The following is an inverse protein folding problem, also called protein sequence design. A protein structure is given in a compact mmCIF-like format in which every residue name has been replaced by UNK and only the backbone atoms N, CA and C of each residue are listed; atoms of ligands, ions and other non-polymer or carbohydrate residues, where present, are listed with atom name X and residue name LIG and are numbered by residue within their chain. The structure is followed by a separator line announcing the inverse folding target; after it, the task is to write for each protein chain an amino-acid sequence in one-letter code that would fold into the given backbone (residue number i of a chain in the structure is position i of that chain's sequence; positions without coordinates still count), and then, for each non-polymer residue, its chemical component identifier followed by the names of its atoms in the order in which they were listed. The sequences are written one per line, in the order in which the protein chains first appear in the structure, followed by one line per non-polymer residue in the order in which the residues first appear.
data_IF_999253060630
#
_entry.id   IF_999253060630
#
_cell.length_a   1.000
_cell.length_b   1.000
_cell.length_c   1.000
_cell.angle_alpha   90.00
_cell.angle_beta   90.00
_cell.angle_gamma   90.00
#
_symmetry.space_group_name_H-M   'P 1'
#
loop_
_entity.id
_entity.type
_entity.pdbx_description
1 polymer ?
#
# COMPACT_ATOMS: atom_id res chain seq x y z
N UNK A 1 6.05 -18.69 -16.28
CA UNK A 1 5.56 -18.58 -15.12
C UNK A 1 5.79 -19.83 -13.79
N UNK A 2 5.02 -21.13 -14.35
CA UNK A 2 5.65 -22.24 -14.30
C UNK A 2 6.52 -22.61 -13.03
N UNK A 3 7.69 -22.50 -13.72
CA UNK A 3 8.99 -22.74 -13.44
C UNK A 3 9.10 -21.91 -11.98
N UNK A 4 9.07 -20.82 -11.83
CA UNK A 4 9.01 -19.71 -10.15
C UNK A 4 8.65 -20.69 -9.72
N UNK A 5 7.28 -20.89 -9.68
CA UNK A 5 5.99 -21.31 -8.76
C UNK A 5 6.81 -22.49 -8.15
N UNK A 6 7.32 -23.71 -9.08
CA UNK A 6 7.61 -24.34 -8.90
C UNK A 6 8.65 -24.56 -7.88
N UNK A 7 9.70 -23.64 -8.38
CA UNK A 7 10.97 -23.57 -7.44
C UNK A 7 10.59 -23.22 -6.17
N UNK A 8 9.19 -22.04 -5.96
CA UNK A 8 8.81 -21.71 -4.57
C UNK A 8 8.11 -22.62 -4.09
N UNK A 9 7.42 -23.90 -4.62
CA UNK A 9 6.73 -24.44 -3.66
C UNK A 9 7.98 -25.75 -3.27
N UNK A 10 8.86 -25.83 -3.92
CA UNK A 10 9.81 -26.82 -3.62
C UNK A 10 10.56 -26.26 -2.48
N UNK A 11 11.03 -25.01 -2.39
CA UNK A 11 11.77 -24.32 -1.16
C UNK A 11 10.90 -23.93 -0.18
N UNK A 12 9.85 -24.39 0.06
CA UNK A 12 8.90 -23.98 0.79
C UNK A 12 7.86 -24.76 1.58
N UNK A 13 8.25 -26.13 1.02
CA UNK A 13 7.56 -27.48 0.78
C UNK A 13 7.91 -28.09 2.32
N UNK A 14 8.25 -27.81 3.10
CA UNK A 14 8.82 -28.04 4.66
C UNK A 14 8.14 -27.37 5.70
N UNK A 15 7.88 -25.44 5.22
CA UNK A 15 6.72 -24.58 5.89
C UNK A 15 5.76 -24.11 5.58
N UNK A 16 5.20 -24.33 4.31
CA UNK A 16 4.39 -23.86 3.35
C UNK A 16 3.65 -24.42 2.18
N UNK A 17 2.09 -25.18 2.30
CA UNK A 17 1.87 -25.43 1.00
C UNK A 17 1.15 -24.26 0.61
N UNK A 18 1.54 -24.18 -0.68
CA UNK A 18 0.77 -22.82 -1.79
C UNK A 18 -0.14 -23.47 -2.29
N UNK A 19 -1.35 -23.03 -1.73
CA UNK A 19 -2.99 -23.70 -2.22
C UNK A 19 -3.03 -22.75 -4.19
N UNK A 20 -3.26 -21.32 -3.65
CA UNK A 20 -3.35 -20.57 -5.05
C UNK A 20 -2.80 -19.45 -4.75
N UNK A 21 -2.89 -19.04 -6.21
CA UNK A 21 -2.61 -17.19 -6.30
C UNK A 21 -3.56 -16.26 -5.68
N UNK A 22 -3.88 -15.25 -4.70
CA UNK A 22 -4.64 -14.46 -4.64
C UNK A 22 -4.92 -13.46 -5.76
N UNK A 23 -3.40 -12.85 -6.21
CA UNK A 23 -3.48 -11.62 -6.71
C UNK A 23 -2.16 -11.68 -7.33
N UNK A 24 -1.69 -11.16 -8.33
CA UNK A 24 -0.37 -10.53 -9.24
C UNK A 24 -0.44 -9.06 -9.08
N UNK A 25 0.32 -8.40 -8.53
CA UNK A 25 1.01 -6.58 -9.20
C UNK A 25 2.03 -6.60 -9.88
N UNK A 26 2.27 -5.29 -9.51
CA UNK A 26 3.70 -4.83 -10.69
C UNK A 26 5.01 -5.53 -9.26
N UNK A 27 4.67 -5.38 -8.26
CA UNK A 27 5.97 -5.69 -7.32
C UNK A 27 6.06 -6.84 -6.55
N UNK A 28 5.20 -7.74 -6.51
CA UNK A 28 4.54 -8.76 -6.12
C UNK A 28 3.34 -10.10 -6.59
N UNK A 29 3.72 -11.16 -6.67
CA UNK A 29 2.70 -12.16 -6.24
C UNK A 29 1.80 -12.65 -4.95
N UNK A 30 0.97 -12.45 -4.39
CA UNK A 30 0.52 -13.07 -3.49
C UNK A 30 -0.25 -14.41 -3.23
N UNK A 31 0.02 -15.54 -2.58
CA UNK A 31 -0.47 -16.31 -2.54
C UNK A 31 -1.15 -17.12 -1.29
N UNK A 32 -2.45 -18.00 -1.41
CA UNK A 32 -2.53 -18.46 -0.13
C UNK A 32 -1.66 -19.60 -0.11
N UNK A 33 -1.49 -19.53 1.26
CA UNK A 33 -0.79 -21.08 1.71
C UNK A 33 -1.10 -21.46 3.15
N UNK A 34 -1.27 -22.76 3.67
CA UNK A 34 -0.93 -23.41 4.76
C UNK A 34 0.55 -23.52 5.32
N UNK A 35 0.29 -22.69 6.87
CA UNK A 35 1.63 -23.02 7.66
C UNK A 35 1.68 -23.88 8.04
N UNK A 36 2.20 -24.74 7.70
CA UNK A 36 2.32 -26.52 8.13
C UNK A 36 2.53 -26.67 9.84
N UNK A 37 3.54 -25.01 10.27
CA UNK A 37 4.10 -25.40 11.69
C UNK A 37 2.92 -24.96 12.51
N UNK A 38 2.17 -23.99 12.02
CA UNK A 38 0.94 -23.96 12.96
C UNK A 38 0.09 -23.20 12.92
N UNK A 39 -0.81 -24.82 11.58
CA UNK A 39 -1.73 -25.04 10.96
C UNK A 39 -2.89 -24.38 10.81
N UNK A 40 -2.28 -22.67 9.78
CA UNK A 40 -3.21 -21.94 9.53
C UNK A 40 -2.97 -21.62 8.28
N UNK A 41 -4.07 -20.84 7.19
CA UNK A 41 -3.71 -19.73 6.37
C UNK A 41 -2.72 -18.81 6.08
N UNK A 42 -2.17 -18.40 5.73
CA UNK A 42 -1.68 -17.01 5.53
C UNK A 42 -1.50 -16.84 4.08
N UNK A 43 -1.23 -15.39 3.94
CA UNK A 43 -1.02 -14.56 2.57
C UNK A 43 0.69 -14.92 2.42
N UNK A 44 1.28 -15.45 1.69
CA UNK A 44 2.51 -15.37 0.79
C UNK A 44 2.93 -14.75 0.01
N UNK A 45 3.50 -13.25 0.34
CA UNK A 45 3.26 -12.37 -0.93
C UNK A 45 5.12 -12.24 -1.15
N UNK A 46 5.75 -12.63 -2.06
CA UNK A 46 6.57 -13.34 -3.35
C UNK A 46 6.98 -11.79 -4.02
N UNK A 47 7.74 -11.34 -3.61
CA UNK A 47 8.56 -10.23 -4.59
C UNK A 47 8.89 -11.00 -5.96
N UNK A 48 8.96 -10.04 -6.90
CA UNK A 48 9.71 -10.32 -8.19
C UNK A 48 11.05 -10.34 -8.71
N UNK A 49 10.81 -11.26 -9.76
CA UNK A 49 12.93 -11.39 -9.29
C UNK A 49 13.73 -9.93 -9.24
N UNK A 50 13.63 -9.35 -10.59
CA UNK A 50 14.04 -8.08 -10.91
C UNK A 50 14.15 -7.43 -9.53
N UNK A 51 13.14 -7.10 -8.72
CA UNK A 51 12.96 -6.21 -7.25
C UNK A 51 13.93 -7.32 -5.97
N UNK A 52 13.96 -8.35 -5.84
CA UNK A 52 14.45 -9.59 -5.41
C UNK A 52 16.37 -9.16 -5.84
N UNK A 53 16.64 -8.92 -6.69
CA UNK A 53 18.43 -8.96 -6.93
C UNK A 53 18.10 -7.64 -6.90
N UNK A 54 17.55 -6.38 -7.06
CA UNK A 54 17.74 -4.98 -6.83
C UNK A 54 17.81 -5.23 -4.77
N UNK A 55 17.11 -5.23 -4.17
CA UNK A 55 16.82 -5.01 -3.17
C UNK A 55 18.29 -5.90 -2.15
N UNK A 56 18.17 -6.87 -2.63
CA UNK A 56 19.33 -7.87 -1.52
C UNK A 56 18.58 -8.00 -0.04
N UNK A 57 18.95 -9.49 0.25
CA UNK A 57 18.64 -10.56 0.82
C UNK A 57 18.63 -8.99 2.57
N UNK A 58 19.66 -8.86 2.77
CA UNK A 58 20.10 -8.30 4.03
C UNK A 58 19.36 -6.79 4.66
N UNK A 59 18.85 -6.02 3.04
CA UNK A 59 18.25 -4.97 3.33
C UNK A 59 16.57 -4.86 3.70
N UNK A 60 16.56 -5.79 2.60
CA UNK A 60 14.87 -6.59 2.55
C UNK A 60 14.74 -7.16 4.38
N UNK A 61 15.31 -8.14 5.02
CA UNK A 61 15.76 -8.47 6.07
C UNK A 61 15.36 -7.17 7.15
N UNK A 62 16.17 -5.91 7.28
CA UNK A 62 16.28 -4.89 8.08
C UNK A 62 15.07 -4.23 8.11
N UNK A 63 14.36 -4.12 6.61
CA UNK A 63 13.14 -3.19 6.65
C UNK A 63 11.85 -3.96 6.86
N UNK A 64 12.11 -5.58 7.06
CA UNK A 64 11.10 -6.16 7.10
C UNK A 64 10.80 -6.42 8.71
N UNK A 65 11.95 -6.21 9.32
CA UNK A 65 12.28 -6.69 10.84
C UNK A 65 11.95 -5.02 12.07
N UNK A 66 11.92 -3.90 11.27
CA UNK A 66 11.19 -2.71 11.53
C UNK A 66 9.79 -3.06 11.72
N UNK A 67 9.42 -3.76 10.86
CA UNK A 67 7.48 -3.30 10.25
C UNK A 67 7.18 -4.36 11.11
N UNK A 68 7.68 -5.64 11.40
CA UNK A 68 7.72 -6.69 12.10
C UNK A 68 7.52 -6.16 13.73
N UNK A 69 7.40 -5.44 14.16
CA UNK A 69 7.51 -4.87 15.60
C UNK A 69 6.13 -4.22 16.08
N UNK A 70 5.56 -3.68 14.62
CA UNK A 70 4.39 -3.06 14.97
C UNK A 70 2.95 -3.62 15.59
N UNK A 71 2.44 -3.55 15.72
CA UNK A 71 1.01 -4.19 16.96
C UNK A 71 0.47 -3.56 17.18
N UNK A 72 -0.72 -3.51 16.33
CA UNK A 72 -1.94 -2.70 16.47
C UNK A 72 -3.28 -3.28 15.99
N UNK A 73 -4.16 -2.94 16.59
CA UNK A 73 -5.49 -3.83 15.89
C UNK A 73 -5.72 -3.44 13.81
N UNK A 74 -5.42 -2.33 14.00
CA UNK A 74 -5.95 -2.06 12.40
C UNK A 74 -4.33 -2.28 11.67
N UNK A 75 -3.18 -2.82 11.84
CA UNK A 75 -2.43 -3.12 11.33
C UNK A 75 -1.87 -5.17 11.22
N UNK A 76 -2.00 -5.17 9.93
CA UNK A 76 -1.54 -6.70 9.57
C UNK A 76 -0.62 -7.13 9.86
N UNK A 77 -0.47 -8.17 10.89
CA UNK A 77 0.83 -8.39 11.22
C UNK A 77 1.64 -9.19 10.25
N UNK A 78 3.15 -8.75 10.38
CA UNK A 78 4.15 -9.85 9.76
C UNK A 78 4.43 -10.94 10.33
N UNK A 79 4.26 -12.45 10.04
CA UNK A 79 4.37 -13.24 10.63
C UNK A 79 5.91 -13.73 10.32
N UNK A 80 6.47 -13.93 8.88
CA UNK A 80 7.52 -14.04 8.63
C UNK A 80 8.07 -13.70 7.73
N UNK A 81 9.41 -14.24 7.26
CA UNK A 81 10.41 -13.73 5.98
C UNK A 81 11.68 -14.72 5.39
N UNK A 82 11.44 -14.43 4.03
CA UNK A 82 13.02 -14.96 3.70
C UNK A 82 13.27 -15.10 2.53
N UNK A 83 13.97 -15.82 1.93
CA UNK A 83 14.08 -16.11 0.82
C UNK A 83 13.98 -17.91 0.46
N UNK A 84 13.77 -17.86 -0.48
CA UNK A 84 13.23 -19.26 -0.77
C UNK A 84 13.22 -19.13 -2.81
N UNK A 85 14.11 -19.91 -3.29
CA UNK A 85 14.00 -20.13 -4.73
C UNK A 85 14.59 -19.28 -4.90
N UNK A 86 15.76 -18.58 -4.69
CA UNK A 86 16.16 -16.69 -5.18
C UNK A 86 15.67 -15.88 -5.18
N UNK A 87 14.04 -16.09 -4.28
CA UNK A 87 12.99 -14.98 -4.27
C UNK A 87 12.27 -14.62 -2.87
N UNK A 88 12.62 -13.32 -2.61
CA UNK A 88 12.02 -12.92 -1.59
C UNK A 88 10.70 -12.88 -1.18
N UNK A 89 10.38 -13.11 0.32
CA UNK A 89 8.77 -13.25 0.34
C UNK A 89 8.67 -13.25 2.00
N UNK A 90 7.60 -12.54 2.40
CA UNK A 90 6.92 -12.28 3.49
C UNK A 90 5.54 -13.55 4.03
N UNK A 91 5.33 -13.46 5.11
CA UNK A 91 3.81 -14.28 5.34
C UNK A 91 3.35 -13.33 6.19
N UNK A 92 2.07 -13.06 5.89
CA UNK A 92 0.99 -12.47 6.70
C UNK A 92 -0.36 -13.26 6.97
N UNK A 93 -1.00 -13.02 8.08
CA UNK A 93 -2.19 -13.48 8.30
C UNK A 93 -3.19 -13.68 7.09
N UNK A 94 -3.76 -14.33 6.49
CA UNK A 94 -4.74 -14.46 5.65
C UNK A 94 -6.22 -13.73 5.95
N UNK A 95 -6.56 -12.76 5.30
CA UNK A 95 -7.75 -12.01 5.74
C UNK A 95 -8.73 -13.05 4.84
N UNK A 96 -9.88 -13.37 5.36
CA UNK A 96 -11.15 -13.61 5.23
C UNK A 96 -11.91 -12.10 4.85
N UNK A 97 -12.11 -11.37 3.53
CA UNK A 97 -12.47 -10.18 3.40
C UNK A 97 -12.11 -10.15 2.02
N UNK A 98 -12.17 -8.59 1.49
CA UNK A 98 -11.75 -7.90 0.16
C UNK A 98 -10.70 -6.62 0.80
N UNK A 99 -10.40 -6.15 -0.53
CA UNK A 99 -9.24 -5.34 -0.21
C UNK A 99 -10.48 -3.69 -0.57
N UNK A 100 -9.71 -2.70 -0.03
CA UNK A 100 -10.96 -1.89 -0.55
C UNK A 100 -10.82 -1.13 -2.01
N UNK A 101 -9.90 -1.61 -2.83
CA UNK A 101 -9.60 -1.28 -3.76
C UNK A 101 -11.19 -1.96 -4.62
N UNK A 102 -11.22 -3.84 -4.25
CA UNK A 102 -12.18 -4.59 -4.80
C UNK A 102 -13.56 -3.92 -4.20
N UNK A 103 -13.95 -3.03 -2.93
CA UNK A 103 -15.34 -2.34 -2.91
C UNK A 103 -15.22 -1.21 -3.56
N UNK A 104 -14.54 -0.41 -3.53
CA UNK A 104 -14.87 0.77 -4.61
C UNK A 104 -15.00 0.06 -6.27
N UNK A 105 -14.66 -0.65 -6.70
CA UNK A 105 -14.69 -1.09 -7.89
C UNK A 105 -16.23 -1.91 -7.99
N UNK A 106 -16.64 -1.89 -6.79
CA UNK A 106 -18.17 -2.45 -7.37
C UNK A 106 -19.13 -1.71 -6.51
N UNK A 107 -19.09 -0.70 -6.17
CA UNK A 107 -19.72 0.16 -5.20
C UNK A 107 -19.55 1.45 -5.51
N UNK A 108 -18.18 1.48 -6.10
CA UNK A 108 -18.66 3.13 -6.44
C UNK A 108 -18.02 4.30 -5.02
N UNK A 109 -18.33 5.02 -5.06
CA UNK A 109 -18.51 5.89 -3.88
C UNK A 109 -18.87 5.30 -2.82
N UNK A 110 -18.55 5.71 -1.74
CA UNK A 110 -18.38 4.77 -0.37
C UNK A 110 -19.72 6.07 0.30
N UNK A 111 -20.71 5.41 1.10
CA UNK A 111 -21.58 5.96 1.99
C UNK A 111 -20.71 7.01 2.88
N UNK A 112 -20.78 8.58 3.57
CA UNK A 112 -19.64 9.22 4.17
C UNK A 112 -19.36 8.76 5.44
N UNK A 113 -20.42 7.48 6.24
CA UNK A 113 -20.30 7.32 7.39
C UNK A 113 -19.25 6.20 7.38
N UNK A 114 -19.46 5.27 6.47
CA UNK A 114 -18.40 4.07 6.22
C UNK A 114 -16.74 4.68 5.77
N UNK A 115 -16.64 5.72 4.80
CA UNK A 115 -15.43 6.39 4.60
C UNK A 115 -14.84 6.82 5.74
N UNK A 116 -15.49 7.86 6.81
CA UNK A 116 -15.13 8.02 7.78
C UNK A 116 -14.41 6.89 8.86
N UNK A 117 -15.32 6.05 9.01
CA UNK A 117 -14.64 4.91 9.95
C UNK A 117 -13.81 4.05 9.51
N UNK A 118 -13.41 3.85 7.69
CA UNK A 118 -12.18 3.56 7.45
C UNK A 118 -10.95 4.58 7.65
N UNK A 119 -11.74 5.14 7.16
CA UNK A 119 -10.08 6.40 7.35
C UNK A 119 -9.41 6.74 9.19
N UNK A 120 -10.47 6.29 10.31
CA UNK A 120 -10.02 6.34 11.24
C UNK A 120 -9.38 5.04 11.68
N UNK A 121 -9.74 4.02 11.19
CA UNK A 121 -8.50 2.85 11.48
C UNK A 121 -7.75 2.62 10.82
N UNK A 122 -7.53 3.84 9.47
CA UNK A 122 -6.16 3.44 8.97
C UNK A 122 -5.71 4.92 9.60
N UNK A 123 -5.76 5.51 9.93
CA UNK A 123 -5.00 6.42 10.73
C UNK A 123 -4.71 6.12 11.83
N UNK A 124 -5.81 5.48 12.64
CA UNK A 124 -4.76 5.04 14.08
C UNK A 124 -3.83 3.57 14.00
N UNK A 125 -3.76 3.43 12.87
CA UNK A 125 -2.50 2.46 11.73
C UNK A 125 -1.04 3.05 12.03
N UNK A 126 -1.63 4.12 10.81
CA UNK A 126 -0.60 5.33 10.71
C UNK A 126 0.57 5.98 11.63
N UNK A 127 -0.35 6.33 12.67
CA UNK A 127 0.32 6.60 14.20
C UNK A 127 0.34 5.95 15.14
N UNK A 128 0.41 4.72 15.26
CA UNK A 128 0.81 3.70 15.60
C UNK A 128 2.34 3.46 15.00
N UNK A 129 2.50 3.31 13.38
CA UNK A 129 3.52 3.04 12.99
C UNK A 129 4.32 4.68 12.68
N UNK A 130 3.93 5.74 12.43
CA UNK A 130 4.85 6.92 12.74
C UNK A 130 5.49 7.45 14.20
N UNK A 131 4.87 6.63 14.81
CA UNK A 131 5.41 6.95 16.49
C UNK A 131 6.62 6.11 16.85
N UNK A 132 6.67 5.15 15.94
CA UNK A 132 8.13 3.97 15.73
C UNK A 132 8.53 4.34 14.42
N UNK A 133 8.79 5.60 13.78
CA UNK A 133 9.83 6.06 13.07
C UNK A 133 9.33 5.22 11.34
N UNK A 134 8.15 4.43 11.48
CA UNK A 134 7.91 3.96 10.15
C UNK A 134 6.86 4.49 9.36
N UNK A 135 7.69 4.91 8.41
CA UNK A 135 6.38 5.66 7.00
C UNK A 135 6.00 4.41 6.13
N UNK A 136 4.84 4.44 5.64
CA UNK A 136 4.19 3.30 4.46
C UNK A 136 4.71 3.89 3.19
N UNK A 137 4.39 4.95 3.19
CA UNK A 137 5.25 5.29 1.31
C UNK A 137 4.11 4.43 0.62
N UNK A 138 3.29 3.60 0.85
CA UNK A 138 2.19 3.49 -0.10
C UNK A 138 0.79 2.96 -0.18
N UNK A 139 0.28 4.00 1.04
CA UNK A 139 -0.98 4.05 1.11
C UNK A 139 -2.34 4.31 -0.23
N UNK A 140 -2.96 2.80 -0.37
CA UNK A 140 -3.40 2.90 -1.40
C UNK A 140 -4.49 1.81 -1.09
N UNK A 141 -6.04 2.06 -1.63
CA UNK A 141 -7.09 1.03 -1.36
C UNK A 141 -6.40 -0.52 -1.64
N UNK A 142 -5.76 -0.75 -2.17
CA UNK A 142 -4.73 -2.18 -2.57
C UNK A 142 -4.17 -2.43 -1.21
N UNK A 143 -3.63 -1.99 -0.27
CA UNK A 143 -3.17 -2.01 0.92
C UNK A 143 -4.34 -1.55 1.78
N UNK A 144 -5.08 -1.72 2.09
CA UNK A 144 -6.33 -1.64 3.28
C UNK A 144 -7.29 -2.50 2.47
N UNK A 145 -7.06 -3.67 3.62
CA UNK A 145 -7.94 -4.95 3.77
C UNK A 145 -9.23 -4.57 4.48
N UNK A 146 -10.34 -5.29 4.50
CA UNK A 146 -11.33 -5.02 5.09
C UNK A 146 -12.16 -6.16 5.65
N UNK A 147 -11.89 -6.33 6.84
CA UNK A 147 -12.50 -7.74 7.76
C UNK A 147 -13.82 -7.09 8.81
N UNK A 148 -14.69 -7.32 8.10
CA UNK A 148 -16.15 -6.87 8.48
C UNK A 148 -16.83 -5.34 8.23
N UNK A 149 -16.22 -4.56 9.62
CA UNK A 149 -16.61 -3.69 9.72
C UNK A 149 -15.25 -2.86 10.17
N UNK A 150 -13.88 -3.17 10.33
CA UNK A 150 -12.72 -3.01 10.00
C UNK A 150 -11.79 -3.01 9.25
N UNK A 151 -10.82 -1.63 9.04
CA UNK A 151 -10.04 -1.64 8.25
C UNK A 151 -8.76 -2.18 8.85
N UNK A 152 -7.64 -2.73 7.73
CA UNK A 152 -6.12 -3.12 8.45
C UNK A 152 -5.59 -2.48 7.37
N UNK A 153 -4.43 -1.92 7.85
CA UNK A 153 -3.88 -1.62 7.02
C UNK A 153 -2.56 -2.92 6.71
N UNK A 154 -2.35 -3.13 5.28
CA UNK A 154 -1.28 -4.30 5.02
C UNK A 154 0.62 -3.58 4.17
N UNK A 155 1.42 -4.36 3.98
CA UNK A 155 2.84 -4.02 3.34
C UNK A 155 3.42 -2.68 4.17
N UNK A 156 3.43 -2.72 5.53
CA UNK A 156 4.50 -1.39 5.90
C UNK A 156 5.96 -1.89 5.90
N UNK A 157 6.40 -1.15 5.79
CA UNK A 157 8.37 -0.91 5.56
C UNK A 157 8.56 -1.42 3.76
N UNK A 158 7.88 -2.37 2.68
CA UNK A 158 8.00 -2.79 2.03
C UNK A 158 8.47 -1.70 0.98
N UNK A 159 8.02 -1.03 0.62
CA UNK A 159 7.81 0.35 -0.32
C UNK A 159 9.08 1.24 0.16
N UNK A 160 9.36 1.38 1.41
CA UNK A 160 10.68 2.12 1.28
C UNK A 160 12.20 1.01 1.30
N UNK A 161 12.15 -0.18 1.42
CA UNK A 161 12.88 -1.02 1.16
C UNK A 161 13.08 -0.88 -0.28
N UNK A 162 12.24 -1.56 -1.17
CA UNK A 162 12.07 -1.46 -2.38
C UNK A 162 12.36 0.06 -3.03
N UNK A 163 12.07 1.22 -2.47
CA UNK A 163 13.02 2.53 -3.18
C UNK A 163 13.75 3.21 -2.93
N UNK A 164 14.67 2.44 -2.03
CA UNK A 164 15.95 2.56 -1.56
C UNK A 164 16.97 1.73 -1.86
N UNK A 165 16.30 0.46 -2.38
CA UNK A 165 17.49 -0.49 -3.28
C UNK A 165 17.41 -0.36 -4.87
N UNK A 166 16.24 0.38 -5.48
CA UNK A 166 15.93 0.74 -6.73
C UNK A 166 16.99 1.99 -7.11
N UNK A 167 17.24 2.90 -6.31
CA UNK A 167 17.77 4.09 -6.84
C UNK A 167 16.21 4.82 -6.87
N UNK A 168 16.54 6.36 -6.84
CA UNK A 168 15.19 7.36 -7.08
C UNK A 168 15.06 7.13 -8.65
N UNK A 169 15.89 6.76 -9.71
CA UNK A 169 15.75 6.48 -10.85
C UNK A 169 15.14 5.59 -11.53
N UNK A 170 14.37 4.75 -10.73
CA UNK A 170 14.20 3.88 -11.37
C UNK A 170 12.22 4.06 -11.78
N UNK A 171 12.09 5.59 -11.60
CA UNK A 171 10.62 6.19 -11.86
C UNK A 171 10.58 6.51 -13.57
N UNK A 172 11.81 6.58 -14.04
CA UNK A 172 11.72 7.33 -15.53
C UNK A 172 12.22 5.92 -16.34
N UNK A 173 13.10 4.78 -15.97
CA UNK A 173 13.78 4.19 -17.45
C UNK A 173 13.30 2.51 -17.36
N UNK A 174 12.65 1.78 -16.69
CA UNK A 174 12.15 0.68 -17.15
C UNK A 174 10.54 0.60 -17.22
N UNK A 175 9.85 1.82 -17.37
CA UNK A 175 8.41 1.86 -17.68
C UNK A 175 7.12 1.02 -16.47
N UNK A 176 7.98 0.53 -15.40
CA UNK A 176 7.26 -0.15 -14.34
C UNK A 176 7.04 1.13 -13.31
N UNK A 177 6.26 1.65 -13.35
CA UNK A 177 5.92 2.88 -12.36
C UNK A 177 5.70 1.92 -11.39
N UNK A 178 6.67 1.78 -10.08
CA UNK A 178 7.20 1.39 -8.32
C UNK A 178 5.63 2.09 -8.10
N UNK A 179 4.58 1.72 -7.80
CA UNK A 179 3.57 2.07 -7.19
C UNK A 179 2.36 2.41 -8.45
N UNK A 180 1.22 2.62 -7.52
CA UNK A 180 -0.12 3.65 -8.25
C UNK A 180 0.17 4.97 -8.15
N UNK A 181 0.27 5.78 -9.54
CA UNK A 181 0.40 7.41 -9.16
C UNK A 181 -0.77 7.48 -8.77
N UNK A 182 -1.73 7.33 -8.32
CA UNK A 182 -3.04 8.37 -8.22
C UNK A 182 -2.72 8.47 -6.17
N UNK A 183 -1.88 8.13 -5.68
CA UNK A 183 -2.22 7.92 -4.12
C UNK A 183 -0.88 8.72 -3.93
N UNK A 184 0.24 8.80 -4.86
CA UNK A 184 1.34 9.16 -4.56
C UNK A 184 1.67 11.42 -4.58
N UNK A 185 2.58 11.19 -3.13
CA UNK A 185 2.88 12.59 -2.68
C UNK A 185 3.30 13.74 -3.41
N UNK A 186 2.88 14.73 -4.01
CA UNK A 186 4.10 15.38 -4.86
C UNK A 186 5.91 15.37 -4.39
N UNK A 187 5.89 15.50 -3.64
CA UNK A 187 7.66 15.37 -2.82
C UNK A 187 7.97 14.35 -3.17
N UNK A 188 7.15 12.75 -3.25
CA UNK A 188 7.51 11.47 -3.56
C UNK A 188 7.79 11.24 -5.25
N UNK A 189 7.02 11.95 -5.96
CA UNK A 189 6.66 12.58 -7.35
C UNK A 189 7.92 13.11 -7.72
N UNK A 190 8.38 13.74 -6.72
CA UNK A 190 9.24 14.56 -7.48
C UNK A 190 10.75 14.24 -6.77
N UNK A 191 10.67 12.89 -6.56
CA UNK A 191 12.14 12.41 -5.59
C UNK A 191 12.66 13.05 -4.57
N UNK A 192 11.90 13.87 -4.18
CA UNK A 192 12.57 14.85 -2.78
C UNK A 192 13.68 13.88 -1.79
N UNK A 193 14.57 14.18 -1.06
CA UNK A 193 15.54 13.09 -0.57
C UNK A 193 14.91 13.33 0.91
N UNK A 194 14.12 14.25 1.22
CA UNK A 194 13.68 14.38 2.85
C UNK A 194 12.03 14.11 2.96
N UNK A 195 11.89 12.37 2.76
CA UNK A 195 9.99 12.36 2.91
C UNK A 195 10.10 11.88 4.04
N UNK A 196 9.34 12.17 4.63
CA UNK A 196 8.55 12.52 6.31
C UNK A 196 7.04 11.54 6.05
N UNK A 197 6.42 11.32 6.92
CA UNK A 197 5.08 10.67 7.89
C UNK A 197 4.21 11.60 6.87
N UNK A 198 4.31 12.61 6.46
CA UNK A 198 3.23 13.88 5.59
C UNK A 198 3.00 12.90 4.15
N UNK A 199 3.88 12.21 3.53
CA UNK A 199 3.58 11.76 2.78
C UNK A 199 2.05 10.75 2.31
N UNK A 200 2.11 9.94 3.61
CA UNK A 200 0.92 9.29 4.49
C UNK A 200 -0.46 9.92 4.54
N UNK A 201 0.16 11.22 4.91
CA UNK A 201 -1.22 11.97 4.97
C UNK A 201 -1.88 12.57 3.54
N UNK A 202 -0.65 12.30 2.52
CA UNK A 202 -1.50 12.75 1.35
C UNK A 202 -2.01 12.18 1.36
N UNK A 203 -1.45 10.34 0.94
CA UNK A 203 -2.10 9.33 0.49
C UNK A 203 -3.30 9.24 0.57
N UNK A 204 -3.85 9.52 2.27
CA UNK A 204 -4.63 9.19 3.25
C UNK A 204 -6.12 9.92 2.35
N UNK A 205 -5.54 11.23 2.24
CA UNK A 205 -6.26 12.42 1.03
C UNK A 205 -6.48 12.31 0.12
N UNK A 206 -5.78 11.33 -0.83
CA UNK A 206 -6.30 10.84 -1.94
C UNK A 206 -7.06 9.67 -1.87
N UNK A 207 -6.96 8.69 -0.94
CA UNK A 207 -8.14 7.34 -0.15
C UNK A 207 -9.36 8.21 -0.10
N UNK A 208 -9.41 8.77 0.58
CA UNK A 208 -10.48 9.34 1.39
C UNK A 208 -11.30 10.00 -0.13
N UNK A 209 -10.30 11.26 -0.99
CA UNK A 209 -11.39 11.76 -2.08
C UNK A 209 -11.93 10.72 -2.65
N UNK A 210 -10.76 9.35 -3.44
CA UNK A 210 -12.00 8.39 -4.29
C UNK A 210 -12.65 7.70 -3.43
N UNK A 211 -12.83 7.43 -1.91
CA UNK A 211 -13.74 7.17 -1.25
C UNK A 211 -15.25 7.94 -1.53
N UNK A 212 -15.34 9.01 -1.48
CA UNK A 212 -16.60 10.13 -1.05
C UNK A 212 -16.95 10.40 -2.54
N UNK A 213 -15.95 10.54 -3.26
CA UNK A 213 -16.32 10.84 -4.91
C UNK A 213 -16.53 9.65 -6.16
N UNK A 214 -15.54 8.59 -5.99
CA UNK A 214 -16.10 7.62 -6.47
C UNK A 214 -14.49 7.17 -7.65
N UNK A 215 -14.17 8.63 -7.57
CA UNK A 215 -12.63 9.12 -8.82
C UNK A 215 -11.48 9.39 -8.13
N UNK A 216 -10.68 8.96 -8.77
CA UNK A 216 -9.12 9.71 -8.30
C UNK A 216 -9.14 11.00 -8.21
N UNK A 217 -8.22 11.85 -7.38
CA UNK A 217 -8.11 13.10 -7.24
C UNK A 217 -7.97 13.72 -8.83
N UNK A 218 -6.54 12.72 -9.59
CA UNK A 218 -6.35 13.18 -10.94
C UNK A 218 -6.31 11.71 -11.98
N UNK A 219 -6.71 12.53 -12.93
CA UNK A 219 -6.83 11.39 -14.34
C UNK A 219 -5.86 12.04 -15.13
N UNK A 220 -5.53 10.63 -15.86
CA UNK A 220 -4.65 10.84 -16.43
C UNK A 220 -4.07 9.37 -18.13
N UNK A 221 -4.36 9.78 -19.01
CA UNK A 221 -4.04 8.78 -20.07
C UNK A 221 -1.92 8.12 -19.65
N UNK A 222 -1.52 9.14 -19.00
CA UNK A 222 -0.20 7.92 -18.53
C UNK A 222 0.48 8.53 -17.50
N UNK A 223 0.90 7.72 -16.66
CA UNK A 223 1.30 7.55 -15.64
C UNK A 223 1.87 8.77 -14.91
N UNK A 224 2.50 9.49 -16.11
CA UNK A 224 3.25 10.56 -16.00
C UNK A 224 2.19 12.34 -16.27
N UNK A 225 1.49 11.66 -16.71
CA UNK A 225 0.34 12.66 -16.63
C UNK A 225 -0.28 13.19 -15.15
N UNK A 226 -0.72 11.64 -14.67
CA UNK A 226 -1.06 11.69 -13.40
C UNK A 226 0.29 12.31 -11.92
N UNK A 227 1.19 11.87 -12.59
CA UNK A 227 2.35 12.40 -11.65
C UNK A 227 2.45 13.80 -11.54
N UNK A 228 2.84 14.44 -12.55
CA UNK A 228 2.35 15.94 -13.10
C UNK A 228 1.42 16.33 -12.60
N UNK A 229 -0.02 16.29 -12.59
CA UNK A 229 -1.27 16.36 -11.95
C UNK A 229 -0.85 16.45 -10.39
N UNK A 230 -0.53 15.95 -9.46
CA UNK A 230 -0.31 15.42 -8.20
C UNK A 230 0.90 16.26 -7.67
N UNK A 231 1.67 16.75 -8.41
CA UNK A 231 2.44 18.07 -8.76
C UNK A 231 2.18 19.37 -8.69
N UNK A 232 1.53 19.62 -9.64
CA UNK A 232 1.39 21.21 -10.06
C UNK A 232 -0.21 21.32 -10.21
N UNK A 233 -1.19 20.66 -10.21
CA UNK A 233 -3.07 20.82 -10.58
C UNK A 233 -3.67 21.13 -8.88
N UNK A 234 -4.49 21.99 -8.60
CA UNK A 234 -5.16 22.06 -7.33
C UNK A 234 -5.92 20.75 -7.39
N UNK A 235 -6.91 20.13 -6.70
CA UNK A 235 -7.58 19.29 -6.68
C UNK A 235 -9.04 20.07 -6.79
N UNK A 236 -10.01 19.50 -7.61
CA UNK A 236 -11.29 19.58 -7.90
C UNK A 236 -12.27 19.80 -6.27
N UNK A 237 -13.37 20.32 -5.78
CA UNK A 237 -13.85 20.69 -4.42
C UNK A 237 -14.49 18.73 -4.83
N UNK A 238 -14.83 18.27 -3.40
CA UNK A 238 -15.32 17.26 -3.35
C UNK A 238 -16.70 17.30 -4.08
N UNK A 239 -17.26 18.40 -2.86
CA UNK A 239 -18.63 18.66 -3.08
C UNK A 239 -19.01 19.02 -5.02
N UNK A 240 -18.06 19.40 -5.62
CA UNK A 240 -18.43 19.01 -6.90
C UNK A 240 -19.33 18.02 -7.32
N UNK A 241 -18.76 16.73 -7.22
CA UNK A 241 -18.75 15.60 -7.64
C UNK A 241 -19.94 15.06 -6.39
N UNK A 242 -20.02 15.74 -5.35
CA UNK A 242 -20.97 14.50 -4.42
C UNK A 242 -21.42 15.81 -3.02
N UNK A 243 -22.27 16.70 -3.75
CA UNK A 243 -23.00 17.71 -2.73
C UNK A 243 -23.26 17.58 -1.17
N UNK A 244 -24.03 16.27 -1.33
CA UNK A 244 -24.43 15.83 0.46
C UNK A 244 -23.00 15.53 1.28
N UNK A 245 -21.64 15.40 0.66
CA UNK A 245 -20.36 15.87 1.48
C UNK A 245 -20.31 17.12 2.66
N UNK A 246 -20.31 16.67 4.03
CA UNK A 246 -20.29 17.83 5.03
C UNK A 246 -19.13 18.50 4.68
N UNK A 247 -19.07 20.08 4.59
CA UNK A 247 -18.20 21.23 4.22
C UNK A 247 -16.75 21.12 5.22
N UNK A 248 -16.86 20.27 6.41
CA UNK A 248 -15.74 20.18 7.46
C UNK A 248 -15.11 18.78 6.84
N UNK A 249 -15.49 17.88 6.41
CA UNK A 249 -15.15 16.76 6.06
C UNK A 249 -14.31 17.04 4.98
N UNK A 250 -14.65 17.47 3.81
CA UNK A 250 -13.98 18.03 2.38
C UNK A 250 -12.67 18.98 3.00
N UNK A 251 -13.08 19.83 3.82
CA UNK A 251 -12.21 20.55 4.22
C UNK A 251 -10.21 19.91 5.01
N UNK A 252 -11.16 19.02 5.58
CA UNK A 252 -10.20 17.82 6.40
C UNK A 252 -9.58 17.58 5.02
N UNK A 253 -10.09 16.57 4.33
CA UNK A 253 -9.47 15.71 2.97
C UNK A 253 -8.81 17.31 2.09
N UNK A 254 -9.47 17.87 1.77
CA UNK A 254 -8.33 18.85 0.63
C UNK A 254 -7.00 19.47 1.62
N UNK A 255 -7.06 19.69 3.23
CA UNK A 255 -6.06 20.07 3.71
C UNK A 255 -4.87 18.73 3.39
N UNK A 256 -5.39 17.71 3.60
CA UNK A 256 -4.34 16.26 3.41
C UNK A 256 -3.93 16.47 2.31
N UNK A 257 -4.37 16.66 1.19
CA UNK A 257 -3.41 17.27 -0.27
C UNK A 257 -3.56 18.41 -0.65
N UNK A 258 -3.54 19.24 0.28
CA UNK A 258 -1.99 20.55 0.34
C UNK A 258 -0.66 20.16 -0.49
N UNK A 259 -0.50 20.85 -1.69
CA UNK A 259 1.00 20.12 -2.09
C UNK A 259 2.46 20.48 -1.51
N UNK A 260 2.23 21.52 -0.51
CA UNK A 260 3.20 21.64 0.54
C UNK A 260 3.25 20.53 1.68
N UNK A 261 4.24 19.81 2.13
CA UNK A 261 3.67 19.29 3.35
C UNK A 261 3.31 20.00 4.42
N UNK A 262 4.23 21.19 5.15
CA UNK A 262 4.27 21.87 5.99
C UNK A 262 2.94 22.40 5.83
N UNK A 263 2.14 22.39 4.76
CA UNK A 263 0.35 23.34 4.73
C UNK A 263 -0.57 22.06 5.04
N UNK A 264 -0.05 20.55 5.15
CA UNK A 264 -1.15 19.39 5.71
C UNK A 264 -1.08 19.38 7.21
N UNK A 265 -1.60 18.57 7.79
CA UNK A 265 -1.74 17.82 9.15
C UNK A 265 -0.53 17.53 9.46
#
# INVERSE_FOLDING_TARGET
MSDTVDRLRAALANRYTIERELGAGGMATVYLAHDLRHDRQVALKVLRQELTAALGAERFHREIQIAAKLQHPNILPLLDSGEAGGLLFYAMPYVEGQSLRERLAREGALPVPDTVRILRDVLDALTEAHSHGVVHRDIKPENIMLRGRHALVTDFGVAKAVSEATGRQTLTTAGVALGTPAYMAPEQASADPHLDHRVDIYAVGAVAYELLTGRPVFMGTTPQMVLSAHVTEAPQPITRFREAVPRALEALVMRCLAKQPADRW
#
